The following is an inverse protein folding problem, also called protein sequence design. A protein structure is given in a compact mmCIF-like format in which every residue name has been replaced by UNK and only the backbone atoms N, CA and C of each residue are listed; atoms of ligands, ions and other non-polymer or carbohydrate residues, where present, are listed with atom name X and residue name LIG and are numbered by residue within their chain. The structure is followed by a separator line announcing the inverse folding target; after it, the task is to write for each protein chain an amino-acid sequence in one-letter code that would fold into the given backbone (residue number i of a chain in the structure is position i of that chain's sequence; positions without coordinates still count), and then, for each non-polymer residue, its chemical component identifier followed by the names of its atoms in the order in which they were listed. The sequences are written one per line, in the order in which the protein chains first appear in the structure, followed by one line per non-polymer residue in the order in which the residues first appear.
data_IF_996555355406
#
_entry.id   IF_996555355406
#
_cell.length_a   1.000
_cell.length_b   1.000
_cell.length_c   1.000
_cell.angle_alpha   90.00
_cell.angle_beta   90.00
_cell.angle_gamma   90.00
#
_symmetry.space_group_name_H-M   'P 1'
#
loop_
_entity.id
_entity.type
_entity.pdbx_description
1 polymer ?
#
# COMPACT_ATOMS: atom_id res chain seq x y z
N UNK A 1 -25.16 23.96 -9.64
CA UNK A 1 -24.13 23.55 -9.62
C UNK A 1 -23.42 22.39 -8.47
N UNK A 2 -23.20 23.48 -7.23
CA UNK A 2 -23.07 23.33 -6.18
C UNK A 2 -23.17 21.88 -5.54
N UNK A 3 -24.99 22.54 -5.76
CA UNK A 3 -25.62 21.05 -4.78
C UNK A 3 -26.19 20.14 -5.54
N UNK A 4 -25.49 20.02 -6.67
CA UNK A 4 -25.38 18.32 -7.71
C UNK A 4 -24.26 17.75 -6.81
N UNK A 5 -23.22 18.51 -6.60
CA UNK A 5 -21.96 17.52 -6.30
C UNK A 5 -21.80 17.31 -4.76
N UNK A 6 -22.55 18.41 -3.68
CA UNK A 6 -22.62 18.37 -2.37
C UNK A 6 -21.64 19.09 -1.66
N UNK A 7 -21.56 20.32 -2.26
CA UNK A 7 -20.39 21.14 -2.26
C UNK A 7 -18.72 20.98 -2.61
N UNK A 8 -18.59 20.05 -3.28
CA UNK A 8 -17.24 19.86 -3.88
C UNK A 8 -17.24 20.59 -4.72
N UNK A 9 -15.53 20.83 -4.97
CA UNK A 9 -15.55 21.57 -6.16
C UNK A 9 -15.42 21.01 -7.50
N UNK A 10 -15.77 21.43 -8.79
CA UNK A 10 -16.57 21.23 -9.73
C UNK A 10 -15.90 22.08 -10.93
N UNK A 11 -15.17 22.84 -10.87
CA UNK A 11 -14.46 23.24 -11.71
C UNK A 11 -15.06 23.66 -13.16
N UNK A 12 -16.68 23.92 -12.95
CA UNK A 12 -17.50 24.23 -14.08
C UNK A 12 -18.25 22.92 -14.94
N UNK A 13 -17.42 21.84 -14.70
CA UNK A 13 -17.87 20.64 -15.51
C UNK A 13 -18.48 19.63 -14.41
N UNK A 14 -19.61 19.14 -14.47
CA UNK A 14 -20.50 18.08 -14.00
C UNK A 14 -20.33 16.81 -14.85
N UNK A 15 -20.43 15.52 -14.36
CA UNK A 15 -20.60 13.99 -14.88
C UNK A 15 -21.06 12.80 -14.15
N UNK A 16 -22.33 12.84 -14.61
CA UNK A 16 -22.68 11.31 -14.17
C UNK A 16 -22.02 10.38 -14.63
N UNK A 17 -21.68 9.31 -13.14
CA UNK A 17 -21.16 8.14 -13.78
C UNK A 17 -21.51 6.91 -12.85
N UNK A 18 -22.08 5.88 -13.05
CA UNK A 18 -21.66 4.70 -12.54
C UNK A 18 -20.34 4.43 -11.49
N UNK A 19 -21.29 4.15 -10.09
CA UNK A 19 -20.35 3.80 -8.94
C UNK A 19 -19.14 2.81 -9.70
N UNK A 20 -18.00 2.99 -9.11
CA UNK A 20 -16.89 2.16 -9.28
C UNK A 20 -16.73 1.36 -7.74
N UNK A 21 -16.32 -0.74 -7.96
CA UNK A 21 -16.23 -1.18 -7.05
C UNK A 21 -15.18 -2.19 -7.13
N UNK A 22 -14.44 -2.18 -5.95
CA UNK A 22 -13.36 -3.12 -5.72
C UNK A 22 -14.05 -4.58 -5.77
N UNK A 23 -13.02 -5.60 -6.42
CA UNK A 23 -13.32 -6.60 -7.00
C UNK A 23 -12.85 -7.73 -5.70
N UNK A 24 -13.19 -8.97 -5.41
CA UNK A 24 -12.71 -9.96 -4.87
C UNK A 24 -10.96 -9.85 -5.24
N UNK A 25 -10.16 -10.12 -4.30
CA UNK A 25 -8.72 -10.34 -4.75
C UNK A 25 -8.67 -11.91 -5.27
N UNK A 26 -9.22 -12.71 -4.81
CA UNK A 26 -9.50 -14.12 -5.84
C UNK A 26 -9.22 -13.74 -7.39
N UNK A 27 -10.16 -12.83 -7.99
CA UNK A 27 -9.95 -12.75 -9.24
C UNK A 27 -8.57 -12.23 -10.00
N UNK A 28 -7.76 -11.46 -9.00
CA UNK A 28 -6.56 -11.54 -9.49
C UNK A 28 -5.56 -12.67 -9.45
N UNK A 29 -5.89 -13.38 -8.97
CA UNK A 29 -5.36 -14.85 -8.54
C UNK A 29 -5.35 -16.11 -9.36
N UNK A 30 -6.92 -15.92 -9.71
CA UNK A 30 -7.73 -16.87 -10.73
C UNK A 30 -7.06 -16.36 -12.28
N UNK A 31 -7.35 -15.22 -12.69
CA UNK A 31 -7.23 -14.83 -13.70
C UNK A 31 -5.35 -14.80 -14.44
N UNK A 32 -4.22 -14.81 -13.29
CA UNK A 32 -2.96 -15.08 -13.43
C UNK A 32 -2.83 -16.71 -13.84
N UNK A 33 -3.67 -17.22 -13.84
CA UNK A 33 -3.40 -18.43 -14.31
C UNK A 33 -3.98 -18.47 -15.92
N UNK A 34 -4.39 -17.48 -16.46
CA UNK A 34 -4.76 -17.96 -17.57
C UNK A 34 -4.05 -16.86 -18.42
N UNK A 35 -2.93 -15.61 -18.13
CA UNK A 35 -2.53 -15.19 -18.88
C UNK A 35 -1.26 -15.58 -19.29
N UNK A 36 -0.85 -16.42 -20.08
CA UNK A 36 0.52 -17.01 -20.31
C UNK A 36 0.79 -15.88 -21.81
N UNK A 37 -0.04 -15.20 -22.52
CA UNK A 37 0.23 -14.23 -23.78
C UNK A 37 0.43 -12.60 -23.44
N UNK A 38 1.25 -11.81 -24.02
CA UNK A 38 1.61 -11.05 -24.43
C UNK A 38 1.10 -10.03 -24.19
N UNK A 39 1.10 -9.36 -23.00
CA UNK A 39 0.99 -8.16 -22.50
C UNK A 39 2.44 -7.54 -21.44
N UNK A 40 3.31 -6.81 -22.62
CA UNK A 40 4.70 -6.22 -22.42
C UNK A 40 4.67 -5.56 -20.73
N UNK A 41 3.52 -5.40 -20.13
CA UNK A 41 3.78 -4.84 -18.78
C UNK A 41 4.67 -5.71 -17.79
N UNK A 42 5.62 -5.50 -16.98
CA UNK A 42 6.39 -5.95 -16.39
C UNK A 42 6.20 -5.51 -15.03
N UNK A 43 4.83 -5.08 -14.66
CA UNK A 43 4.80 -4.92 -13.53
C UNK A 43 4.67 -6.11 -12.28
N UNK A 44 5.95 -5.86 -11.60
CA UNK A 44 5.98 -7.40 -10.91
C UNK A 44 5.93 -6.61 -9.19
N UNK A 45 5.51 -5.72 -9.11
CA UNK A 45 5.87 -4.99 -7.55
C UNK A 45 3.74 -4.63 -7.65
N UNK A 46 3.18 -5.08 -6.31
CA UNK A 46 2.21 -4.80 -5.94
C UNK A 46 1.86 -4.53 -4.67
N UNK A 47 0.70 -3.19 -4.42
CA UNK A 47 0.95 -3.07 -2.94
C UNK A 47 -0.67 -3.46 -2.31
N UNK A 48 -0.78 -3.88 -0.99
CA UNK A 48 -1.54 -3.91 -0.19
C UNK A 48 -1.72 -2.69 1.13
N UNK A 49 -2.60 -2.39 1.41
CA UNK A 49 -2.98 -1.30 2.27
C UNK A 49 -3.79 -1.97 3.39
N UNK A 50 -3.23 -2.47 4.82
CA UNK A 50 -3.64 -3.45 5.60
C UNK A 50 -4.52 -1.98 6.78
N UNK A 51 -5.66 -1.53 6.89
CA UNK A 51 -6.64 -1.21 7.96
C UNK A 51 -6.08 0.50 7.39
N UNK A 52 -5.63 0.66 6.56
CA UNK A 52 -5.44 2.27 6.15
C UNK A 52 -6.65 2.96 6.35
N UNK A 53 -6.50 4.18 7.17
CA UNK A 53 -8.40 4.77 7.59
C UNK A 53 -8.18 5.87 6.91
N UNK A 54 -7.10 6.62 6.33
CA UNK A 54 -7.57 8.00 5.67
C UNK A 54 -7.37 7.57 4.04
N UNK A 55 -8.51 7.69 3.68
CA UNK A 55 -8.75 7.42 2.29
C UNK A 55 -8.20 8.49 1.59
N UNK A 56 -7.76 9.89 1.90
CA UNK A 56 -6.82 10.66 1.14
C UNK A 56 -5.56 9.91 1.45
N UNK A 57 -5.15 9.41 2.22
CA UNK A 57 -3.34 8.13 1.72
C UNK A 57 -3.89 7.72 0.60
N UNK A 58 -4.93 6.84 0.53
CA UNK A 58 -5.25 5.51 -0.09
C UNK A 58 -5.19 6.62 -1.51
N UNK A 59 -5.90 7.11 -1.76
CA UNK A 59 -6.13 8.34 -3.28
C UNK A 59 -4.77 8.48 -3.64
N UNK A 60 -3.72 8.84 -2.82
CA UNK A 60 -2.29 9.64 -3.08
C UNK A 60 -0.91 8.31 -3.08
N UNK A 61 -1.64 6.89 -2.24
CA UNK A 61 -0.88 6.42 -3.01
C UNK A 61 -0.80 5.57 -4.60
N UNK A 62 -2.47 5.77 -5.24
CA UNK A 62 -3.32 5.19 -5.79
C UNK A 62 -1.98 6.25 -6.90
N UNK A 63 -1.79 7.56 -6.65
CA UNK A 63 -0.98 8.09 -7.87
C UNK A 63 0.50 7.57 -7.74
N UNK A 64 1.32 7.55 -6.28
CA UNK A 64 2.45 6.85 -6.77
C UNK A 64 2.38 5.78 -7.36
N UNK A 65 1.71 4.16 -6.81
CA UNK A 65 1.59 3.38 -7.65
C UNK A 65 1.20 3.53 -9.31
N UNK A 66 0.66 4.34 -10.19
CA UNK A 66 0.34 4.97 -11.17
C UNK A 66 1.54 5.25 -12.03
N UNK A 67 2.16 6.73 -11.23
CA UNK A 67 3.17 7.02 -11.51
C UNK A 67 4.84 5.79 -11.73
N UNK A 68 5.02 5.26 -10.58
CA UNK A 68 5.84 3.86 -10.98
C UNK A 68 5.38 2.79 -11.45
N UNK A 69 4.36 3.06 -12.60
CA UNK A 69 4.29 1.71 -13.50
C UNK A 69 3.26 0.32 -12.74
N UNK A 70 2.60 0.90 -11.81
CA UNK A 70 1.62 -0.35 -11.19
C UNK A 70 0.03 0.23 -12.04
N UNK A 71 -0.21 -0.85 -11.76
CA UNK A 71 -1.82 -1.22 -12.41
C UNK A 71 -2.60 -1.10 -11.64
N UNK A 72 -2.76 -2.25 -10.19
CA UNK A 72 -3.52 -2.56 -8.84
C UNK A 72 -3.20 -2.32 -7.71
N UNK A 73 -4.07 -2.09 -7.23
CA UNK A 73 -3.80 -1.67 -5.32
C UNK A 73 -4.96 -2.61 -4.72
N UNK A 74 -4.37 -3.43 -3.77
CA UNK A 74 -5.09 -4.11 -2.31
C UNK A 74 -5.40 -3.53 -0.98
N UNK A 75 -6.55 -3.62 -0.98
CA UNK A 75 -7.41 -2.94 0.48
C UNK A 75 -7.76 -4.21 1.05
N UNK A 76 -7.25 -4.11 2.71
CA UNK A 76 -8.02 -4.70 3.64
C UNK A 76 -8.86 -3.55 4.30
N UNK A 77 -10.26 -3.28 4.37
CA UNK A 77 -10.47 -2.45 5.48
C UNK A 77 -11.57 -2.91 5.78
N UNK A 78 -12.31 -2.51 6.88
CA UNK A 78 -13.67 -2.35 7.57
C UNK A 78 -14.63 -2.10 6.73
N UNK A 79 -15.64 -3.30 6.22
CA UNK A 79 -16.75 -3.46 5.65
C UNK A 79 -17.74 -2.17 6.27
N UNK A 80 -18.26 -0.90 5.40
CA UNK A 80 -19.56 -0.15 5.82
C UNK A 80 -20.29 -1.01 6.06
N UNK A 81 -21.36 -0.56 6.90
CA UNK A 81 -22.74 -1.00 6.75
C UNK A 81 -23.71 -0.69 5.68
N UNK A 82 -24.30 -2.24 5.33
CA UNK A 82 -25.26 -2.51 3.70
C UNK A 82 -23.96 -2.75 2.71
N UNK A 83 -22.58 -2.46 2.74
CA UNK A 83 -21.93 -3.17 1.85
C UNK A 83 -21.85 -4.50 1.45
N UNK A 84 -22.05 -5.08 0.32
CA UNK A 84 -22.09 -6.59 0.00
C UNK A 84 -20.83 -7.22 0.04
N UNK A 85 -20.69 -8.20 0.57
CA UNK A 85 -19.54 -8.90 0.66
C UNK A 85 -18.47 -8.79 -0.63
N UNK A 86 -19.20 -9.22 -1.64
CA UNK A 86 -18.73 -9.15 -2.94
C UNK A 86 -17.85 -8.33 -4.18
N UNK A 87 -19.27 -7.06 -3.59
CA UNK A 87 -18.66 -5.17 -4.28
C UNK A 87 -18.47 -4.70 -3.24
N UNK A 88 -17.45 -3.79 -3.33
CA UNK A 88 -17.38 -2.76 -2.09
C UNK A 88 -16.98 -1.61 -2.87
N UNK A 89 -17.88 -0.52 -2.64
CA UNK A 89 -17.54 1.13 -3.19
C UNK A 89 -16.49 1.50 -3.23
N UNK A 90 -15.85 2.07 -3.98
CA UNK A 90 -14.58 2.41 -3.76
C UNK A 90 -15.21 4.24 -3.25
N UNK A 91 -13.97 4.72 -2.26
CA UNK A 91 -15.07 5.64 -1.35
C UNK A 91 -14.72 7.33 -1.97
N UNK A 92 -15.69 7.65 -2.54
CA UNK A 92 -15.05 9.63 -3.23
C UNK A 92 -13.75 10.14 -2.81
N UNK A 93 -13.75 10.19 -1.58
CA UNK A 93 -12.25 11.13 -1.04
C UNK A 93 -10.85 10.19 -1.74
N UNK A 94 -11.26 8.53 -1.71
CA UNK A 94 -10.11 8.47 -2.60
C UNK A 94 -10.25 8.72 -4.18
N UNK A 95 -11.28 8.94 -4.81
CA UNK A 95 -11.31 9.15 -6.05
C UNK A 95 -10.90 10.10 -6.36
N UNK A 96 -11.48 11.32 -5.41
CA UNK A 96 -10.58 13.01 -5.29
C UNK A 96 -9.15 13.29 -5.38
N UNK A 97 -8.83 12.57 -3.82
CA UNK A 97 -7.11 12.80 -3.87
C UNK A 97 -6.22 12.53 -4.76
N UNK A 98 -6.65 10.80 -5.41
CA UNK A 98 -6.21 10.45 -6.58
C UNK A 98 -5.80 11.27 -8.02
N UNK A 99 -6.87 12.40 -8.24
CA UNK A 99 -6.71 13.01 -9.37
C UNK A 99 -7.15 12.15 -10.53
N UNK A 100 -7.54 11.39 -10.88
CA UNK A 100 -7.90 10.62 -11.97
C UNK A 100 -6.94 9.30 -11.93
N UNK A 101 -5.70 9.11 -11.05
CA UNK A 101 -4.94 7.92 -11.22
C UNK A 101 -5.58 6.44 -10.78
N UNK A 102 -6.80 7.00 -10.12
CA UNK A 102 -7.60 5.77 -9.99
C UNK A 102 -8.35 4.98 -10.40
N UNK A 103 -8.71 5.89 -12.04
CA UNK A 103 -9.08 5.26 -12.77
C UNK A 103 -8.59 4.56 -13.68
N UNK A 104 -7.06 4.45 -13.69
CA UNK A 104 -5.89 3.50 -14.66
C UNK A 104 -5.99 2.36 -13.45
N UNK A 105 -6.36 2.36 -12.45
CA UNK A 105 -5.80 1.34 -11.25
C UNK A 105 -7.30 0.40 -11.19
N UNK A 106 -7.23 -1.14 -10.82
CA UNK A 106 -8.01 -1.94 -10.63
C UNK A 106 -7.72 -2.19 -9.47
N UNK A 107 -9.02 -1.67 -8.33
CA UNK A 107 -9.12 -2.32 -7.04
C UNK A 107 -9.51 -3.72 -6.83
N UNK A 108 -8.66 -4.33 -6.05
CA UNK A 108 -9.16 -5.38 -5.18
C UNK A 108 -9.36 -5.51 -3.69
N UNK A 109 -10.42 -5.58 -2.95
CA UNK A 109 -10.98 -5.90 -1.85
C UNK A 109 -10.28 -7.34 -1.22
N UNK A 110 -9.98 -7.50 0.02
CA UNK A 110 -9.09 -8.40 0.87
C UNK A 110 -9.67 -8.77 1.78
N UNK A 111 -10.26 -9.73 2.58
CA UNK A 111 -11.31 -10.27 3.47
C UNK A 111 -10.39 -10.66 4.16
N UNK A 112 -9.67 -10.96 4.16
CA UNK A 112 -8.68 -11.70 5.49
C UNK A 112 -7.44 -12.03 4.73
N UNK A 113 -6.22 -11.50 5.34
CA UNK A 113 -5.15 -11.28 5.20
C UNK A 113 -4.38 -12.45 5.18
N UNK A 114 -4.69 -13.58 6.35
CA UNK A 114 -4.06 -15.03 6.30
C UNK A 114 -3.87 -15.97 4.75
N UNK A 115 -5.06 -16.12 4.44
CA UNK A 115 -5.50 -16.54 3.24
C UNK A 115 -5.09 -16.07 1.95
N UNK A 116 -5.24 -14.49 2.48
CA UNK A 116 -4.30 -13.25 1.15
C UNK A 116 -3.46 -14.14 1.22
N UNK A 117 -2.34 -13.66 1.93
CA UNK A 117 -0.87 -14.19 1.84
C UNK A 117 -0.70 -15.09 1.54
N UNK A 118 -1.42 -16.65 1.97
CA UNK A 118 -1.12 -17.72 1.65
C UNK A 118 -1.25 -18.25 0.22
N UNK A 119 -2.64 -17.68 -0.41
CA UNK A 119 -2.84 -17.64 -1.75
C UNK A 119 -1.79 -16.89 -2.95
N UNK A 120 -1.08 -15.86 -2.08
CA UNK A 120 -0.01 -15.27 -3.07
C UNK A 120 1.37 -15.80 -3.00
N UNK A 121 1.57 -16.36 -2.07
CA UNK A 121 2.65 -17.33 -1.44
C UNK A 121 3.06 -18.60 -2.27
N UNK A 122 1.75 -19.06 -2.70
CA UNK A 122 1.38 -20.57 -3.69
C UNK A 122 1.36 -19.99 -5.08
N UNK A 123 1.43 -18.95 -5.67
CA UNK A 123 1.68 -17.87 -6.55
C UNK A 123 2.49 -17.77 -6.82
N UNK A 124 4.04 -17.86 -6.12
CA UNK A 124 5.27 -17.41 -6.40
C UNK A 124 5.38 -16.00 -5.83
N UNK A 125 4.97 -15.20 -4.80
CA UNK A 125 4.72 -13.65 -4.91
C UNK A 125 5.97 -14.24 -3.22
N UNK A 126 6.55 -12.94 -3.47
CA UNK A 126 7.64 -12.76 -2.18
C UNK A 126 6.63 -11.72 -1.28
N UNK A 127 6.64 -12.17 -0.34
CA UNK A 127 5.79 -11.22 0.58
C UNK A 127 6.67 -10.03 1.44
N UNK A 128 6.42 -8.87 1.26
CA UNK A 128 7.13 -8.15 2.24
C UNK A 128 6.31 -7.32 3.03
N UNK A 129 6.36 -7.11 4.09
CA UNK A 129 5.92 -6.20 5.66
C UNK A 129 6.55 -4.72 5.54
N UNK A 130 6.16 -3.90 6.17
CA UNK A 130 6.56 -2.60 6.84
C UNK A 130 6.29 -2.30 8.07
N UNK A 131 7.09 -2.45 8.93
CA UNK A 131 7.38 -2.08 9.98
C UNK A 131 8.57 -1.47 10.85
N UNK A 132 8.54 -0.40 11.61
CA UNK A 132 9.86 0.11 12.35
C UNK A 132 9.89 -1.18 13.68
N UNK A 133 11.12 -1.10 13.73
CA UNK A 133 12.08 -2.27 14.46
C UNK A 133 11.77 -1.70 16.19
N UNK A 134 10.52 -2.32 17.23
CA UNK A 134 10.72 -2.11 18.48
C UNK A 134 11.74 -3.06 19.16
N UNK A 135 11.88 -2.31 20.00
CA UNK A 135 13.17 -2.64 21.21
C UNK A 135 13.44 -3.73 21.64
N UNK A 136 11.58 -4.75 21.64
CA UNK A 136 11.92 -5.95 21.85
C UNK A 136 11.48 -6.99 21.17
N UNK A 137 11.22 -6.84 19.70
CA UNK A 137 10.64 -7.17 18.86
C UNK A 137 11.90 -8.30 18.36
N UNK A 138 11.99 -9.66 19.03
CA UNK A 138 12.59 -10.88 18.16
C UNK A 138 12.35 -11.35 16.92
N UNK A 139 12.05 -10.32 16.43
CA UNK A 139 11.93 -11.17 14.63
C UNK A 139 13.07 -11.05 13.98
N UNK A 140 14.07 -11.89 13.31
CA UNK A 140 14.55 -12.51 12.77
C UNK A 140 15.11 -11.70 10.66
N UNK A 141 13.45 -11.38 10.71
CA UNK A 141 13.38 -10.74 9.44
C UNK A 141 13.27 -9.31 8.80
N UNK A 142 13.94 -9.06 10.00
CA UNK A 142 13.93 -6.85 9.44
C UNK A 142 15.37 -6.60 8.93
N UNK A 143 14.98 -6.30 7.54
CA UNK A 143 15.82 -5.48 6.69
C UNK A 143 15.62 -3.96 6.45
N UNK A 144 16.82 -3.23 6.43
CA UNK A 144 16.68 -1.88 6.25
C UNK A 144 16.16 -1.49 4.36
N UNK A 145 15.55 -0.57 4.25
CA UNK A 145 15.09 -0.67 2.54
C UNK A 145 16.31 -0.41 1.79
N UNK A 146 17.39 0.57 2.73
CA UNK A 146 18.14 0.51 1.21
C UNK A 146 19.05 -0.38 1.14
N UNK A 147 19.16 -1.48 1.96
CA UNK A 147 20.26 -3.23 1.75
C UNK A 147 18.60 -4.05 0.97
N UNK A 148 17.59 -3.66 0.37
CA UNK A 148 16.85 -4.39 -0.10
C UNK A 148 16.80 -4.11 -1.79
N UNK A 149 16.75 -5.25 -2.51
CA UNK A 149 17.07 -5.56 -3.33
C UNK A 149 15.82 -6.66 -4.21
N UNK A 150 15.51 -6.23 -5.68
CA UNK A 150 14.52 -7.21 -6.04
C UNK A 150 14.98 -7.59 -7.18
N UNK A 151 15.03 -8.62 -7.63
CA UNK A 151 14.97 -9.05 -9.07
C UNK A 151 13.89 -8.89 -10.06
N UNK A 152 14.01 -8.26 -11.71
CA UNK A 152 13.44 -8.03 -12.46
C UNK A 152 11.71 -8.85 -12.60
N UNK A 153 12.67 -10.18 -12.52
CA UNK A 153 11.65 -11.62 -12.38
C UNK A 153 10.76 -11.89 -11.22
N UNK A 154 11.16 -10.97 -10.45
CA UNK A 154 10.27 -11.33 -9.02
C UNK A 154 9.44 -10.63 -8.80
N UNK A 155 8.38 -11.10 -8.29
CA UNK A 155 6.92 -11.02 -7.86
C UNK A 155 6.62 -10.32 -6.68
N UNK A 156 6.38 -9.69 -6.21
CA UNK A 156 6.42 -8.74 -5.03
C UNK A 156 4.97 -8.14 -4.48
N UNK A 157 5.09 -8.53 -3.31
CA UNK A 157 3.70 -7.76 -2.29
C UNK A 157 4.20 -7.39 -1.28
N UNK A 158 3.93 -6.08 -1.37
CA UNK A 158 4.12 -5.14 -0.22
C UNK A 158 2.99 -4.81 0.81
N UNK A 159 2.83 -5.04 2.08
CA UNK A 159 1.50 -5.04 2.61
C UNK A 159 2.36 -3.39 3.78
N UNK A 160 1.73 -2.33 3.59
CA UNK A 160 1.33 -1.51 4.27
C UNK A 160 0.55 -1.43 5.35
N UNK A 161 0.95 -0.90 6.77
CA UNK A 161 0.03 -0.96 7.66
C UNK A 161 -0.52 0.52 7.98
N UNK A 162 -1.47 0.52 9.05
CA UNK A 162 -2.51 1.53 9.72
C UNK A 162 -1.66 2.62 9.99
N UNK A 163 -1.50 4.04 10.06
CA UNK A 163 -0.99 4.69 10.44
C UNK A 163 -0.62 5.02 11.82
N UNK A 164 -1.26 4.35 12.81
CA UNK A 164 -1.49 4.45 13.92
C UNK A 164 -1.01 2.87 14.80
N UNK A 165 -1.30 2.14 14.16
CA UNK A 165 -1.26 0.61 14.65
C UNK A 165 -0.07 -0.14 14.10
N UNK A 166 0.37 -0.09 13.17
CA UNK A 166 1.37 -0.53 11.98
C UNK A 166 0.62 -1.67 11.33
N UNK A 167 1.33 -2.87 10.79
CA UNK A 167 0.54 -4.22 11.00
C UNK A 167 0.40 -4.91 12.34
N UNK A 168 -0.50 -5.88 12.22
CA UNK A 168 -0.63 -6.74 13.23
C UNK A 168 0.85 -7.77 13.13
N UNK A 169 1.47 -8.31 14.50
CA UNK A 169 2.11 -8.99 14.63
C UNK A 169 2.16 -10.09 13.26
N UNK A 170 0.73 -11.19 13.10
CA UNK A 170 0.33 -12.30 12.70
C UNK A 170 0.66 -11.56 11.22
N UNK A 171 0.46 -10.64 10.57
CA UNK A 171 0.77 -10.26 9.09
C UNK A 171 2.56 -10.41 9.05
N UNK A 172 3.23 -9.61 9.75
CA UNK A 172 4.70 -9.36 9.44
C UNK A 172 5.03 -10.77 9.74
N UNK A 173 4.75 -12.04 10.93
CA UNK A 173 5.18 -12.75 11.02
C UNK A 173 5.01 -14.13 9.73
N UNK A 174 3.49 -14.02 8.96
CA UNK A 174 3.22 -14.36 7.73
C UNK A 174 4.28 -13.97 6.66
N UNK A 175 4.89 -12.88 6.59
CA UNK A 175 5.31 -12.10 5.50
C UNK A 175 7.18 -13.01 5.21
N UNK A 176 8.16 -12.77 4.32
CA UNK A 176 9.26 -13.13 4.09
C UNK A 176 10.07 -12.11 4.68
N UNK A 177 9.87 -11.15 4.60
CA UNK A 177 10.90 -10.09 4.77
C UNK A 177 10.01 -9.15 5.28
N UNK A 178 10.22 -8.30 6.57
CA UNK A 178 9.93 -7.05 7.10
C UNK A 178 10.43 -6.26 6.78
N UNK A 179 10.19 -5.36 5.89
CA UNK A 179 11.42 -3.73 5.45
C UNK A 179 11.06 -2.69 6.78
N UNK A 180 11.97 -1.92 6.88
CA UNK A 180 11.60 -0.28 7.88
C UNK A 180 12.87 0.78 7.11
N UNK A 181 12.33 1.55 7.29
CA UNK A 181 12.92 2.77 6.96
C UNK A 181 13.24 3.64 8.45
N UNK A 182 14.98 3.52 8.44
CA UNK A 182 15.49 4.09 9.58
C UNK A 182 15.68 5.53 9.68
N UNK A 183 15.64 6.02 10.78
CA UNK A 183 14.84 7.10 11.62
C UNK A 183 16.42 7.46 12.06
N UNK A 184 16.59 8.81 11.71
CA UNK A 184 17.89 9.07 12.03
C UNK A 184 18.17 9.90 13.44
N UNK A 185 17.02 10.25 14.16
CA UNK A 185 16.35 10.74 15.48
C UNK A 185 16.12 9.43 16.64
N UNK A 186 16.26 8.25 15.78
CA UNK A 186 16.25 6.67 16.97
C UNK A 186 16.91 6.82 17.97
N UNK A 187 16.36 6.56 19.02
CA UNK A 187 17.45 6.51 20.56
C UNK A 187 18.79 5.82 20.27
N UNK A 188 18.87 5.10 19.72
CA UNK A 188 19.68 4.05 19.02
C UNK A 188 20.91 4.76 18.52
N UNK A 189 20.74 5.62 17.68
CA UNK A 189 21.67 6.49 16.37
C UNK A 189 21.85 7.83 16.62
N UNK A 190 21.45 8.68 17.74
CA UNK A 190 21.67 9.84 18.29
C UNK A 190 23.00 10.32 18.61
N UNK A 191 23.84 10.33 17.47
CA UNK A 191 24.94 11.40 18.07
C UNK A 191 24.92 12.36 18.54
N UNK A 192 25.63 12.55 19.92
CA UNK A 192 25.64 13.60 20.85
C UNK A 192 25.32 15.02 20.51
N UNK A 193 25.52 15.29 19.10
CA UNK A 193 25.91 16.14 18.42
C UNK A 193 24.44 16.73 17.74
N UNK A 194 23.19 15.70 17.69
CA UNK A 194 22.36 16.24 17.14
C UNK A 194 20.85 16.09 17.97
N UNK A 195 21.37 16.49 18.95
CA UNK A 195 20.08 17.02 20.19
C UNK A 195 19.72 18.15 19.34
N UNK A 196 18.23 18.00 18.84
CA UNK A 196 17.32 18.99 17.99
C UNK A 196 17.14 20.18 19.42
N UNK A 197 17.20 21.21 19.41
CA UNK A 197 17.11 22.70 20.27
C UNK A 197 15.79 22.43 20.85
N UNK A 198 14.79 21.39 20.50
CA UNK A 198 13.24 21.13 20.43
C UNK A 198 13.30 19.83 21.37
N UNK A 199 13.83 19.13 22.43
CA UNK A 199 13.75 17.83 23.30
C UNK A 199 12.58 17.20 23.33
N UNK A 200 11.35 18.09 22.87
CA UNK A 200 9.87 17.18 22.73
C UNK A 200 9.85 16.83 21.68
N UNK A 201 9.53 17.12 20.64
CA UNK A 201 9.34 16.41 18.71
C UNK A 201 9.98 15.53 18.35
N UNK A 202 9.74 13.94 18.82
CA UNK A 202 10.65 13.23 17.95
C UNK A 202 9.39 12.71 17.19
N UNK A 203 9.85 12.61 15.93
CA UNK A 203 9.17 12.42 14.58
C UNK A 203 9.39 10.63 14.67
N UNK A 204 8.73 10.02 15.12
CA UNK A 204 8.58 8.32 15.17
C UNK A 204 8.42 7.48 13.74
N UNK A 205 7.51 8.38 12.79
CA UNK A 205 6.93 7.66 11.58
C UNK A 205 6.77 8.48 10.67
N UNK A 206 6.36 8.47 9.56
CA UNK A 206 6.32 8.80 8.00
C UNK A 206 4.53 8.86 7.95
N UNK A 207 4.27 9.40 6.72
CA UNK A 207 2.69 8.94 6.30
C UNK A 207 2.82 7.96 5.72
N UNK A 208 1.75 6.83 5.41
CA UNK A 208 2.25 5.99 4.88
C UNK A 208 1.81 5.96 3.06
N UNK A 209 1.56 7.20 2.66
CA UNK A 209 1.73 7.66 1.05
C UNK A 209 3.40 7.55 0.94
N UNK A 210 4.04 8.75 1.76
CA UNK A 210 5.16 8.76 1.67
C UNK A 210 6.20 7.53 2.09
N UNK A 211 5.93 6.61 2.74
CA UNK A 211 6.28 5.15 2.49
C UNK A 211 6.03 4.66 1.42
N UNK A 212 4.77 4.38 1.03
CA UNK A 212 4.74 3.76 -0.53
C UNK A 212 5.69 4.31 -1.56
N UNK A 213 5.87 5.71 -1.66
CA UNK A 213 6.18 6.70 -2.47
C UNK A 213 8.15 6.05 -2.51
N UNK A 214 8.33 6.09 -1.46
CA UNK A 214 10.28 6.12 -1.08
C UNK A 214 9.90 4.41 -1.16
N UNK A 215 9.34 3.35 -0.98
CA UNK A 215 9.92 2.12 -1.30
C UNK A 215 9.45 1.70 -3.00
N UNK A 216 8.75 2.38 -3.40
CA UNK A 216 8.13 2.17 -4.82
C UNK A 216 9.06 2.94 -5.81
N UNK A 217 9.56 4.29 -5.10
CA UNK A 217 11.27 4.70 -5.67
C UNK A 217 12.06 4.23 -5.18
N UNK A 218 12.50 3.38 -4.75
CA UNK A 218 13.93 2.56 -4.76
C UNK A 218 13.76 1.18 -4.87
N UNK A 219 12.64 0.34 -5.21
CA UNK A 219 13.02 -0.68 -6.13
C UNK A 219 12.84 0.30 -7.26
N UNK A 220 12.28 0.47 -8.00
CA UNK A 220 12.17 1.01 -9.15
C UNK A 220 13.84 1.31 -9.96
N UNK A 221 14.58 2.23 -8.94
CA UNK A 221 16.01 2.53 -9.03
C UNK A 221 17.16 1.32 -8.52
N UNK A 222 16.15 -0.04 -8.47
CA UNK A 222 17.39 -1.28 -7.49
C UNK A 222 16.43 -2.48 -8.00
N UNK A 223 16.36 -2.25 -9.12
CA UNK A 223 15.80 -3.63 -10.03
C UNK A 223 17.00 -4.30 -10.43
N UNK A 224 17.91 -5.70 -10.13
CA UNK A 224 18.67 -6.01 -10.61
C UNK A 224 18.05 -7.01 -11.86
#
# INVERSE_FOLDING_TARGET
MDELVGGFPHNDIIIEATYRYMKNYRHFINNKKTTNNNNNNNNNIFICLHNVYDNMNVGNICRSILFFGGDSIFLKRKKKKGEHKNYIKIDTPILHSSVGASEYLNFFHVNNMENFISSLKEKGFTILSTSSPKNNTRMTNFVELKNMKINKNEKVMIILGNESKGLSEDIIKNSDICIYINNLYDEKNIQPNLKNINDNLIVNSLNVNNVCSIILHHFQSNIL
#
